data_IF_994068691360
#
_entry.id   IF_994068691360
#
_cell.length_a   1.000
_cell.length_b   1.000
_cell.length_c   1.000
_cell.angle_alpha   90.00
_cell.angle_beta   90.00
_cell.angle_gamma   90.00
#
_symmetry.space_group_name_H-M   'P 1'
#
loop_
_entity.id
_entity.type
_entity.pdbx_description
1 polymer ?
#
# COMPACT_ATOMS: atom_id res chain seq x y z
N UNK A 1 45.51 -31.86 72.91
CA UNK A 1 45.96 -30.79 72.93
C UNK A 1 45.98 -29.69 71.57
N UNK A 2 45.06 -29.08 71.02
CA UNK A 2 44.08 -27.78 71.91
C UNK A 2 44.07 -26.81 70.88
N UNK A 3 43.29 -26.32 70.92
CA UNK A 3 42.24 -25.40 70.18
C UNK A 3 43.09 -24.23 69.30
N UNK A 4 42.69 -23.62 68.06
CA UNK A 4 42.53 -22.39 68.01
C UNK A 4 42.69 -21.68 66.79
N UNK A 5 41.14 -21.79 65.98
CA UNK A 5 40.54 -20.82 65.50
C UNK A 5 41.75 -19.41 65.01
N UNK A 6 41.14 -18.49 64.11
CA UNK A 6 40.98 -17.31 63.66
C UNK A 6 39.94 -17.28 62.36
N UNK A 7 39.19 -16.68 62.30
CA UNK A 7 38.27 -16.61 61.47
C UNK A 7 38.61 -14.83 60.28
N UNK A 8 38.55 -15.44 59.14
CA UNK A 8 37.97 -14.05 57.73
C UNK A 8 36.79 -14.25 57.26
N UNK A 9 35.59 -13.82 58.01
CA UNK A 9 34.35 -13.41 57.09
C UNK A 9 35.07 -12.21 56.25
N UNK A 10 34.80 -13.02 54.65
CA UNK A 10 34.10 -12.12 53.58
C UNK A 10 32.99 -11.66 53.41
N UNK A 11 32.19 -10.35 54.03
CA UNK A 11 30.48 -10.76 53.49
C UNK A 11 30.29 -9.88 51.67
N UNK A 12 30.10 -10.70 51.40
CA UNK A 12 29.44 -10.13 49.88
C UNK A 12 28.13 -9.90 50.41
N UNK A 13 26.98 -8.58 50.40
CA UNK A 13 25.81 -8.88 50.38
C UNK A 13 25.44 -8.99 48.70
N UNK A 14 24.48 -10.03 48.97
CA UNK A 14 23.92 -9.81 47.74
C UNK A 14 22.46 -9.33 47.88
N UNK A 15 22.51 -8.71 46.90
CA UNK A 15 21.90 -7.56 46.63
C UNK A 15 20.58 -8.34 46.26
N UNK A 16 18.79 -8.51 46.85
CA UNK A 16 17.77 -9.00 46.35
C UNK A 16 17.56 -8.13 45.39
N UNK A 17 18.14 -8.03 44.17
CA UNK A 17 17.08 -7.35 43.30
C UNK A 17 16.05 -8.47 43.14
N UNK A 18 14.78 -7.94 43.43
CA UNK A 18 13.43 -8.46 43.21
C UNK A 18 13.47 -7.93 41.66
N UNK A 19 13.56 -9.07 40.84
CA UNK A 19 12.91 -9.07 39.59
C UNK A 19 11.41 -9.35 39.71
N UNK A 20 10.66 -7.91 39.64
CA UNK A 20 9.28 -7.99 39.08
C UNK A 20 9.31 -8.76 37.58
N UNK A 21 9.04 -9.98 37.66
CA UNK A 21 8.40 -10.72 36.57
C UNK A 21 6.96 -9.71 36.01
N UNK A 22 7.02 -9.16 35.41
CA UNK A 22 6.18 -8.42 34.55
C UNK A 22 5.99 -9.43 33.72
N UNK A 23 4.81 -10.57 34.28
CA UNK A 23 4.27 -11.94 32.86
C UNK A 23 4.29 -10.97 32.05
N UNK A 24 5.41 -11.33 30.80
CA UNK A 24 4.52 -11.13 29.66
C UNK A 24 3.01 -12.55 29.56
N UNK A 25 2.14 -11.72 30.01
CA UNK A 25 0.74 -12.63 28.89
C UNK A 25 1.36 -12.59 27.84
N UNK A 26 1.56 -14.13 27.15
CA UNK A 26 1.78 -14.68 26.51
C UNK A 26 0.02 -14.26 25.61
N UNK A 27 0.19 -13.24 24.95
CA UNK A 27 -1.27 -13.28 23.56
C UNK A 27 -1.41 -14.62 23.48
N UNK A 28 -2.51 -14.85 23.62
CA UNK A 28 -3.44 -16.01 23.52
C UNK A 28 -3.24 -16.17 21.94
N UNK A 29 -2.66 -17.41 21.44
CA UNK A 29 -2.54 -17.31 19.60
C UNK A 29 -3.64 -16.88 19.30
N UNK A 30 -4.02 -15.55 18.68
CA UNK A 30 -4.93 -15.34 17.60
C UNK A 30 -5.86 -16.39 16.73
N UNK A 31 -6.59 -16.92 17.20
CA UNK A 31 -7.28 -17.79 16.00
C UNK A 31 -6.64 -17.24 14.94
N UNK A 32 -6.03 -18.31 13.84
CA UNK A 32 -5.60 -18.14 12.56
C UNK A 32 -6.64 -17.81 11.75
N UNK A 33 -6.27 -16.50 11.05
CA UNK A 33 -7.76 -15.90 10.28
C UNK A 33 -8.21 -17.11 9.55
N UNK A 34 -9.83 -17.30 9.62
CA UNK A 34 -10.39 -18.22 8.47
C UNK A 34 -10.26 -17.86 7.21
N UNK A 35 -10.09 -16.48 7.07
CA UNK A 35 -10.68 -15.69 5.88
C UNK A 35 -9.26 -15.87 4.98
N UNK A 36 -9.08 -16.68 3.62
CA UNK A 36 -8.12 -16.89 2.76
C UNK A 36 -7.17 -16.38 2.75
N UNK A 37 -7.93 -14.86 2.21
CA UNK A 37 -7.07 -13.12 1.65
C UNK A 37 -6.66 -12.76 2.94
N UNK A 38 -6.92 -12.91 4.00
CA UNK A 38 -5.80 -12.37 5.26
C UNK A 38 -5.23 -13.07 5.44
N UNK A 39 -5.31 -14.77 5.34
CA UNK A 39 -4.16 -15.63 5.87
C UNK A 39 -2.85 -14.89 5.19
N UNK A 40 -3.33 -14.83 3.61
CA UNK A 40 -1.98 -15.24 2.90
C UNK A 40 -1.65 -13.24 2.71
N UNK A 41 -1.99 -12.71 2.58
CA UNK A 41 -1.72 -11.41 3.61
C UNK A 41 -1.06 -11.37 4.73
N UNK A 42 -1.30 -11.92 5.74
CA UNK A 42 -0.36 -12.10 6.96
C UNK A 42 0.76 -12.72 6.66
N UNK A 43 0.77 -13.80 5.94
CA UNK A 43 1.87 -14.53 4.93
C UNK A 43 2.91 -13.56 4.82
N UNK A 44 2.33 -13.48 3.81
CA UNK A 44 3.18 -11.79 3.02
C UNK A 44 3.67 -10.76 3.61
N UNK A 45 3.04 -10.53 4.80
CA UNK A 45 3.42 -9.29 5.92
C UNK A 45 4.44 -9.45 6.91
N UNK A 46 4.77 -11.48 7.06
CA UNK A 46 5.13 -11.92 7.53
C UNK A 46 6.76 -12.31 7.41
N UNK A 47 6.77 -12.25 6.08
CA UNK A 47 7.90 -13.12 5.42
C UNK A 47 8.99 -12.15 5.50
N UNK A 48 10.16 -12.54 5.68
CA UNK A 48 11.77 -12.24 5.64
C UNK A 48 12.47 -11.60 4.41
N UNK A 49 12.21 -12.42 3.79
CA UNK A 49 12.79 -12.61 2.35
C UNK A 49 11.74 -11.83 1.34
N UNK A 50 12.56 -10.85 0.61
CA UNK A 50 11.60 -10.11 -0.55
C UNK A 50 10.95 -10.44 -1.33
N UNK A 51 11.46 -11.27 -1.88
CA UNK A 51 11.18 -12.23 -3.28
C UNK A 51 10.21 -13.55 -2.83
N UNK A 52 10.04 -13.85 -1.50
CA UNK A 52 9.05 -14.57 -0.79
C UNK A 52 7.90 -13.58 -0.64
N UNK A 53 8.31 -11.97 -0.19
CA UNK A 53 6.98 -11.72 0.50
C UNK A 53 6.33 -11.12 -1.11
N UNK A 54 6.89 -10.97 -2.12
CA UNK A 54 6.55 -10.78 -3.47
C UNK A 54 5.45 -11.81 -4.13
N UNK A 55 5.78 -12.81 -4.49
CA UNK A 55 5.00 -14.16 -4.32
C UNK A 55 3.54 -14.49 -4.01
N UNK A 56 3.92 -14.03 -2.24
CA UNK A 56 2.91 -14.12 -1.31
C UNK A 56 1.95 -13.26 -1.26
N UNK A 57 2.30 -12.06 -2.43
CA UNK A 57 1.64 -10.84 -2.38
C UNK A 57 0.80 -11.18 -3.57
N UNK A 58 1.31 -11.34 -4.65
CA UNK A 58 0.77 -11.91 -6.09
C UNK A 58 -0.31 -12.75 -5.78
N UNK A 59 -0.03 -14.07 -4.75
CA UNK A 59 -1.40 -15.03 -4.47
C UNK A 59 -2.36 -14.45 -3.60
N UNK A 60 -2.23 -13.71 -2.63
CA UNK A 60 -3.13 -12.60 -2.52
C UNK A 60 -3.52 -11.84 -2.69
N UNK A 61 -3.38 -11.27 -3.45
CA UNK A 61 -4.07 -10.67 -5.18
C UNK A 61 -4.89 -11.34 -5.71
N UNK A 62 -4.22 -12.73 -5.94
CA UNK A 62 -5.28 -13.56 -6.88
C UNK A 62 -6.46 -14.22 -6.00
N UNK A 63 -6.65 -14.18 -4.60
CA UNK A 63 -7.51 -15.35 -3.63
C UNK A 63 -8.07 -13.10 -3.03
N UNK A 64 -7.63 -12.51 -2.80
CA UNK A 64 -8.94 -11.48 -2.01
C UNK A 64 -9.50 -11.17 -3.26
N UNK A 65 -10.98 -10.89 -3.04
CA UNK A 65 -11.86 -10.97 -4.15
C UNK A 65 -12.65 -9.68 -4.06
N UNK A 66 -11.80 -7.94 -3.49
CA UNK A 66 -11.76 -7.05 -3.39
C UNK A 66 -10.20 -5.85 -3.10
N UNK A 67 -10.37 -5.19 -3.40
CA UNK A 67 -9.17 -4.14 -2.85
C UNK A 67 -9.59 -3.65 -1.83
N UNK A 68 -10.81 -3.57 -1.16
CA UNK A 68 -11.41 -3.54 0.20
C UNK A 68 -11.03 -4.25 0.89
N UNK A 69 -11.19 -5.44 0.86
CA UNK A 69 -10.98 -7.07 1.27
C UNK A 69 -8.92 -6.49 1.57
N UNK A 70 -8.32 -6.53 0.38
CA UNK A 70 -7.14 -6.80 0.78
C UNK A 70 -6.50 -5.50 1.53
N UNK A 71 -6.83 -4.15 1.05
CA UNK A 71 -6.64 -2.69 2.56
C UNK A 71 -7.28 -3.45 3.67
N UNK A 72 -8.31 -4.26 3.98
CA UNK A 72 -8.39 -4.22 5.06
C UNK A 72 -7.82 -5.35 6.01
N UNK A 73 -7.23 -6.63 5.45
CA UNK A 73 -6.19 -7.14 5.52
C UNK A 73 -4.98 -7.09 5.99
N UNK A 74 -4.49 -5.47 5.00
CA UNK A 74 -2.87 -5.03 5.23
C UNK A 74 -3.56 -4.10 6.19
N UNK A 75 -4.29 -3.44 6.77
CA UNK A 75 -4.44 -2.68 8.05
C UNK A 75 -4.03 -3.52 9.11
N UNK A 76 -3.98 -4.71 9.14
CA UNK A 76 -3.20 -5.18 10.30
C UNK A 76 -1.95 -5.31 10.53
N UNK A 77 -1.48 -4.76 8.95
CA UNK A 77 0.40 -5.12 8.88
C UNK A 77 0.69 -3.38 8.30
N UNK A 78 0.86 -2.41 9.43
CA UNK A 78 1.16 -1.07 9.34
C UNK A 78 2.62 -1.11 9.21
N UNK A 79 3.26 -0.74 7.86
CA UNK A 79 4.22 -0.67 7.89
C UNK A 79 5.43 -1.51 7.24
N UNK A 80 4.83 -2.52 7.06
CA UNK A 80 5.13 -3.82 5.87
C UNK A 80 5.44 -3.51 4.95
N UNK A 81 4.19 -2.78 4.27
CA UNK A 81 4.34 -1.96 2.49
C UNK A 81 4.77 -1.33 2.98
N UNK A 82 6.32 -0.70 2.16
CA UNK A 82 6.68 0.57 2.15
C UNK A 82 5.78 1.61 1.01
N UNK A 83 5.06 1.17 0.61
CA UNK A 83 3.83 2.04 -0.16
C UNK A 83 1.94 1.84 0.39
N UNK A 84 0.92 2.54 -0.04
CA UNK A 84 -0.12 2.58 0.11
C UNK A 84 -0.48 0.91 -0.49
N UNK A 85 -1.27 0.35 0.14
CA UNK A 85 -1.97 -1.00 -0.66
C UNK A 85 -2.50 -0.95 -2.33
N UNK A 86 -3.06 -0.02 -2.02
CA UNK A 86 -3.71 0.73 -3.53
C UNK A 86 -2.31 1.00 -4.72
N UNK A 87 -1.43 1.68 -4.21
CA UNK A 87 -0.39 1.66 -5.01
C UNK A 87 0.60 0.23 -5.57
N UNK A 88 0.29 -0.80 -3.90
CA UNK A 88 1.12 -1.67 -4.22
C UNK A 88 0.34 -2.66 -5.02
N UNK A 89 -0.64 -2.78 -5.36
CA UNK A 89 -1.51 -3.49 -6.23
C UNK A 89 -0.95 -2.44 -7.52
N UNK A 90 -1.32 -1.67 -7.49
CA UNK A 90 -1.51 -0.93 -9.01
C UNK A 90 0.19 -1.07 -9.39
N UNK A 91 0.79 -0.85 -8.64
CA UNK A 91 2.56 -1.32 -9.13
C UNK A 91 2.52 -2.75 -9.89
N UNK A 92 1.66 -3.58 -9.17
CA UNK A 92 2.10 -5.31 -9.12
C UNK A 92 1.64 -5.33 -10.78
N UNK A 93 -0.10 -4.92 -10.73
CA UNK A 93 -0.92 -5.01 -11.99
C UNK A 93 -0.41 -4.32 -13.24
N UNK A 94 0.69 -3.28 -12.92
CA UNK A 94 1.15 -2.49 -14.10
C UNK A 94 2.66 -3.60 -14.56
N UNK A 95 3.25 -3.94 -13.75
CA UNK A 95 4.88 -4.73 -14.06
C UNK A 95 4.68 -6.30 -14.43
N UNK A 96 3.31 -6.75 -14.01
CA UNK A 96 3.27 -8.19 -14.36
C UNK A 96 1.85 -7.79 -15.68
N UNK A 97 2.18 -7.51 -16.71
CA UNK A 97 1.19 -8.28 -17.98
C UNK A 97 1.87 -10.01 -18.04
N UNK A 98 2.83 -10.20 -17.46
CA UNK A 98 3.33 -11.80 -17.50
C UNK A 98 1.99 -13.25 -16.57
N UNK A 99 1.70 -13.52 -16.88
CA UNK A 99 0.46 -15.14 -16.33
C UNK A 99 -0.22 -15.25 -14.97
N UNK A 100 0.14 -14.47 -14.22
CA UNK A 100 -0.30 -14.76 -12.85
C UNK A 100 -1.35 -13.77 -12.44
N UNK A 101 -0.53 -12.24 -11.93
CA UNK A 101 -1.31 -11.23 -11.21
C UNK A 101 -2.50 -10.72 -13.00
N UNK A 102 -2.10 -10.66 -13.93
CA UNK A 102 -2.78 -9.87 -14.69
C UNK A 102 -4.61 -10.35 -14.87
N UNK A 103 -4.97 -11.30 -14.48
CA UNK A 103 -6.57 -11.75 -14.00
C UNK A 103 -6.98 -11.61 -12.85
N UNK A 104 -5.90 -11.17 -12.05
CA UNK A 104 -6.46 -10.54 -10.37
C UNK A 104 -7.39 -9.97 -10.26
N UNK A 105 -8.65 -10.18 -9.35
CA UNK A 105 -10.13 -9.24 -9.67
C UNK A 105 -9.57 -7.60 -9.30
N UNK A 106 -8.37 -7.48 -8.39
CA UNK A 106 -7.89 -6.72 -7.82
C UNK A 106 -7.41 -5.54 -9.33
N UNK A 107 -6.81 -6.14 -9.92
CA UNK A 107 -6.31 -5.14 -11.27
C UNK A 107 -7.62 -4.95 -11.91
N UNK A 108 -8.61 -5.35 -12.11
CA UNK A 108 -10.31 -4.49 -12.46
C UNK A 108 -11.22 -3.59 -12.40
N UNK A 109 -10.16 -3.19 -10.44
CA UNK A 109 -11.00 -2.61 -9.82
C UNK A 109 -11.08 -0.95 -10.48
N UNK A 110 -12.16 -0.28 -10.30
CA UNK A 110 -11.85 1.32 -10.69
C UNK A 110 -10.56 2.20 -10.12
N UNK A 111 -10.73 1.58 -8.99
CA UNK A 111 -9.29 2.64 -8.18
C UNK A 111 -7.84 2.28 -8.78
N UNK A 112 -8.09 1.20 -9.46
CA UNK A 112 -5.98 0.64 -9.74
C UNK A 112 -6.43 0.97 -11.14
N UNK A 113 -7.29 0.82 -11.87
CA UNK A 113 -7.30 1.24 -13.10
C UNK A 113 -6.82 2.44 -13.64
N UNK A 114 -7.82 3.37 -12.81
CA UNK A 114 -7.56 5.19 -12.63
C UNK A 114 -6.00 5.35 -12.03
N UNK A 115 -5.54 4.62 -11.20
CA UNK A 115 -4.17 4.71 -10.54
C UNK A 115 -2.79 4.38 -12.04
N UNK A 116 -3.55 2.98 -12.60
CA UNK A 116 -2.23 2.45 -13.45
C UNK A 116 -2.18 2.91 -14.80
N UNK A 117 -3.51 3.47 -15.18
CA UNK A 117 -4.22 3.97 -16.67
C UNK A 117 -4.07 2.52 -17.71
N UNK A 118 -3.93 1.12 -16.89
CA UNK A 118 -4.51 0.31 -17.83
C UNK A 118 -5.94 0.31 -18.51
N UNK A 119 -6.06 0.63 -19.82
CA UNK A 119 -6.89 0.04 -20.37
C UNK A 119 -6.81 -1.44 -20.77
N UNK A 120 -8.07 -2.40 -20.46
CA UNK A 120 -8.13 -4.04 -21.48
C UNK A 120 -6.97 -3.61 -22.45
N UNK A 121 -6.08 -4.44 -22.53
CA UNK A 121 -5.40 -4.86 -23.26
C UNK A 121 -4.88 -4.93 -24.76
N UNK A 122 -4.50 -3.36 -25.29
CA UNK A 122 -4.41 -2.86 -26.57
C UNK A 122 -2.90 -3.69 -26.79
N UNK A 123 -2.44 -4.05 -27.67
CA UNK A 123 -1.47 -5.19 -27.94
C UNK A 123 -0.01 -4.59 -28.21
N UNK A 124 -0.12 -3.04 -28.17
CA UNK A 124 1.29 -1.62 -28.85
C UNK A 124 1.75 -1.02 -27.40
N UNK A 125 2.02 -1.86 -26.46
CA UNK A 125 2.25 -1.31 -25.19
C UNK A 125 3.86 -0.48 -24.80
N UNK A 126 3.68 0.65 -25.38
CA UNK A 126 4.99 1.43 -25.55
C UNK A 126 5.22 1.87 -24.25
N UNK A 127 6.50 1.66 -23.44
CA UNK A 127 6.91 1.83 -21.52
C UNK A 127 6.58 2.90 -21.24
N UNK A 128 6.02 3.67 -21.44
CA UNK A 128 6.44 5.17 -21.35
C UNK A 128 4.98 6.31 -21.80
N UNK A 129 4.00 5.52 -21.98
CA UNK A 129 2.70 6.03 -22.20
C UNK A 129 1.96 5.52 -20.74
N UNK A 130 0.83 6.68 -20.42
CA UNK A 130 0.31 6.40 -19.29
C UNK A 130 -1.00 6.77 -19.88
N UNK A 131 -2.34 6.12 -19.86
CA UNK A 131 -3.52 6.59 -20.44
C UNK A 131 -4.32 6.63 -19.68
N UNK A 132 -4.87 7.98 -19.14
CA UNK A 132 -5.70 7.77 -18.21
C UNK A 132 -7.60 8.76 -18.28
N UNK A 133 -8.60 8.79 -17.76
CA UNK A 133 -9.61 9.52 -18.18
C UNK A 133 -9.74 10.69 -17.58
N UNK A 134 -10.12 11.69 -18.45
CA UNK A 134 -10.27 13.14 -17.81
C UNK A 134 -11.88 13.24 -17.57
N UNK A 135 -11.94 14.38 -16.75
CA UNK A 135 -12.98 14.91 -16.33
C UNK A 135 -14.40 15.01 -17.20
N UNK A 136 -13.89 15.03 -18.71
CA UNK A 136 -14.91 15.17 -19.89
C UNK A 136 -15.04 13.85 -20.62
N UNK A 137 -14.54 12.53 -19.76
CA UNK A 137 -14.68 11.20 -20.10
C UNK A 137 -13.87 11.17 -21.42
N UNK A 138 -13.17 11.92 -21.77
CA UNK A 138 -11.88 11.36 -23.13
C UNK A 138 -10.74 10.76 -22.36
N UNK A 139 -10.49 9.64 -23.18
CA UNK A 139 -9.00 8.95 -23.04
C UNK A 139 -7.87 10.16 -22.81
N UNK A 140 -6.86 10.26 -22.31
CA UNK A 140 -5.88 10.89 -22.38
C UNK A 140 -4.60 10.44 -22.08
N UNK A 141 -3.43 10.28 -23.29
CA UNK A 141 -2.10 10.01 -23.07
C UNK A 141 -1.16 10.83 -22.75
N UNK A 142 -0.46 10.56 -21.53
CA UNK A 142 0.68 11.11 -20.50
C UNK A 142 1.62 10.54 -20.90
N UNK A 143 3.10 11.19 -21.39
CA UNK A 143 4.20 10.89 -21.61
C UNK A 143 5.26 11.26 -21.11
N UNK A 144 6.15 11.14 -20.52
CA UNK A 144 7.23 11.80 -20.33
C UNK A 144 7.46 12.97 -20.88
N UNK A 145 7.43 13.40 -22.30
CA UNK A 145 7.91 14.77 -23.02
C UNK A 145 6.77 15.39 -22.22
N UNK A 146 5.80 15.19 -21.50
CA UNK A 146 4.50 16.14 -20.90
C UNK A 146 5.18 16.74 -20.00
N UNK A 147 6.79 16.61 -19.33
CA UNK A 147 6.74 17.56 -18.15
C UNK A 147 6.57 16.87 -16.74
N UNK A 148 5.48 15.47 -16.62
CA UNK A 148 5.34 15.14 -15.82
C UNK A 148 5.96 14.40 -15.10
N UNK A 149 6.29 13.80 -14.03
CA UNK A 149 7.30 12.59 -13.42
C UNK A 149 6.65 11.57 -13.15
N UNK A 150 7.70 10.84 -13.57
CA UNK A 150 6.96 8.98 -13.73
C UNK A 150 7.63 8.37 -12.40
N UNK A 151 7.15 7.21 -12.01
CA UNK A 151 7.66 6.50 -10.59
C UNK A 151 6.68 4.74 -11.60
N UNK A 152 8.17 4.42 -12.01
CA UNK A 152 7.55 3.08 -12.53
C UNK A 152 6.61 2.89 -13.63
N UNK A 153 6.40 4.31 -14.06
CA UNK A 153 5.48 5.01 -15.30
C UNK A 153 4.25 5.05 -15.01
N UNK A 154 4.11 5.59 -13.76
CA UNK A 154 2.52 6.15 -13.01
C UNK A 154 2.69 7.79 -12.82
N UNK A 155 2.13 8.23 -12.97
CA UNK A 155 2.17 9.82 -12.73
C UNK A 155 2.63 9.84 -11.30
N UNK A 156 3.98 11.05 -11.08
CA UNK A 156 4.12 10.88 -9.40
C UNK A 156 2.73 11.69 -8.70
N UNK A 157 2.07 12.14 -9.27
CA UNK A 157 0.76 12.91 -8.94
C UNK A 157 -0.17 11.62 -8.57
N UNK A 158 -0.56 11.16 -9.12
CA UNK A 158 -1.51 9.95 -9.02
C UNK A 158 -1.21 8.90 -7.75
N UNK A 159 0.43 8.78 -7.68
CA UNK A 159 0.91 8.14 -6.49
C UNK A 159 0.40 9.46 -4.92
N UNK A 160 0.95 10.13 -5.16
CA UNK A 160 0.33 11.29 -4.39
C UNK A 160 -0.58 11.23 -3.90
N UNK A 161 -2.14 11.53 -4.84
CA UNK A 161 -3.54 11.00 -4.66
C UNK A 161 -3.90 9.61 -4.10
N UNK A 162 -2.77 8.79 -4.44
CA UNK A 162 -3.61 7.07 -3.59
C UNK A 162 -2.87 7.02 -2.46
N UNK A 163 -1.51 8.09 -1.85
CA UNK A 163 -0.90 8.38 -0.65
C UNK A 163 -2.07 8.51 0.17
N UNK A 164 -2.78 9.97 -0.33
CA UNK A 164 -3.46 10.68 0.73
C UNK A 164 -4.82 10.10 0.96
N UNK A 165 -5.15 9.35 0.18
CA UNK A 165 -6.19 8.45 0.39
C UNK A 165 -6.25 7.68 1.41
N UNK A 166 -4.68 6.78 1.47
CA UNK A 166 -4.53 5.64 2.31
C UNK A 166 -4.66 6.41 3.50
N UNK A 167 -3.57 7.26 4.17
CA UNK A 167 -4.16 8.27 4.96
C UNK A 167 -5.35 8.09 5.83
N UNK A 168 -6.38 8.30 4.98
CA UNK A 168 -8.07 8.76 4.66
C UNK A 168 -7.99 10.20 5.40
N UNK A 169 -7.53 10.90 4.90
CA UNK A 169 -7.37 12.34 5.38
C UNK A 169 -7.89 13.04 3.92
N UNK A 170 -9.59 12.82 4.23
CA UNK A 170 -10.03 13.49 3.20
C UNK A 170 -10.64 14.95 2.97
N UNK A 171 -9.94 15.73 3.89
CA UNK A 171 -9.75 17.30 3.82
C UNK A 171 -8.42 17.53 2.67
N UNK A 172 -7.62 16.68 2.77
CA UNK A 172 -6.51 16.95 1.95
C UNK A 172 -6.34 16.35 0.60
N UNK A 173 -7.15 15.37 0.68
CA UNK A 173 -7.57 14.42 -0.63
C UNK A 173 -8.22 15.50 -1.49
N UNK A 174 -9.54 16.34 -0.82
CA UNK A 174 -10.45 17.24 -1.60
C UNK A 174 -9.79 18.47 -1.73
N UNK A 175 -8.67 18.97 -1.13
CA UNK A 175 -7.86 20.21 -1.28
C UNK A 175 -7.14 19.84 -2.80
N UNK A 176 -6.22 18.66 -2.50
CA UNK A 176 -5.57 17.68 -3.47
C UNK A 176 -6.16 17.92 -5.12
N UNK A 177 -7.54 17.83 -5.03
CA UNK A 177 -8.54 17.74 -6.08
C UNK A 177 -9.22 18.63 -6.73
N UNK A 178 -9.28 19.74 -6.33
CA UNK A 178 -9.76 21.05 -6.25
C UNK A 178 -8.81 21.53 -7.39
N UNK A 179 -7.68 21.44 -6.94
CA UNK A 179 -6.00 21.89 -7.21
C UNK A 179 -6.26 21.67 -8.43
N UNK A 180 -6.43 20.38 -8.93
CA UNK A 180 -6.54 19.34 -10.28
C UNK A 180 -7.56 19.74 -10.93
N UNK A 181 -8.67 20.44 -10.35
CA UNK A 181 -9.67 20.82 -11.55
C UNK A 181 -9.40 22.26 -11.61
N UNK A 182 -8.80 23.06 -10.75
CA UNK A 182 -8.58 24.71 -11.48
C UNK A 182 -7.78 24.59 -12.46
N UNK A 183 -6.64 23.90 -12.09
CA UNK A 183 -5.60 23.36 -13.59
C UNK A 183 -5.95 23.15 -14.60
N UNK A 184 -7.29 22.10 -14.53
CA UNK A 184 -7.76 21.39 -15.40
C UNK A 184 -8.70 22.82 -16.43
N UNK A 185 -9.19 23.50 -15.81
CA UNK A 185 -9.53 24.80 -16.77
C UNK A 185 -8.99 25.46 -17.25
N UNK A 186 -7.66 25.23 -17.13
CA UNK A 186 -6.26 26.56 -17.50
C UNK A 186 -5.94 26.20 -18.67
N UNK A 187 -5.58 26.86 -20.02
CA UNK A 187 -5.72 26.44 -21.45
C UNK A 187 -4.29 26.38 -21.17
N UNK A 188 -4.48 24.82 -22.10
CA UNK A 188 -2.81 23.92 -22.59
C UNK A 188 -1.77 22.86 -21.66
N UNK A 189 -3.09 23.27 -20.83
CA UNK A 189 -2.12 22.09 -19.58
C UNK A 189 -3.27 21.47 -19.04
N UNK A 190 -4.30 21.28 -19.53
CA UNK A 190 -5.69 21.28 -18.70
C UNK A 190 -5.99 19.36 -19.16
N UNK A 191 -5.15 18.67 -19.69
CA UNK A 191 -5.80 17.18 -20.10
C UNK A 191 -5.37 16.45 -18.78
N UNK A 192 -3.93 17.08 -18.90
CA UNK A 192 -3.06 15.71 -17.61
C UNK A 192 -4.15 16.22 -15.91
N UNK A 193 -4.43 17.44 -15.96
CA UNK A 193 -4.80 17.99 -14.44
C UNK A 193 -6.10 17.36 -14.07
N UNK A 194 -6.78 17.68 -15.40
CA UNK A 194 -8.36 16.76 -15.94
C UNK A 194 -8.55 15.16 -15.42
N UNK A 195 -6.68 14.85 -15.86
CA UNK A 195 -7.23 13.47 -15.59
C UNK A 195 -6.45 12.81 -14.01
N UNK A 196 -5.74 13.87 -13.18
CA UNK A 196 -5.74 13.70 -11.93
C UNK A 196 -6.38 13.90 -10.96
N UNK A 197 -7.73 14.86 -11.66
CA UNK A 197 -9.03 15.28 -11.02
C UNK A 197 -9.54 14.24 -10.93
N UNK A 198 -10.09 13.71 -12.25
CA UNK A 198 -10.97 12.05 -12.66
C UNK A 198 -10.16 11.12 -11.49
N UNK A 199 -9.37 10.72 -11.38
CA UNK A 199 -8.64 10.06 -10.78
C UNK A 199 -8.54 9.89 -9.18
N UNK A 200 -8.43 11.35 -8.65
CA UNK A 200 -8.86 11.87 -7.54
C UNK A 200 -10.33 11.18 -7.00
N UNK A 201 -11.53 11.83 -8.09
CA UNK A 201 -12.69 11.33 -7.69
C UNK A 201 -13.02 9.90 -7.53
N UNK A 202 -12.49 9.18 -8.50
CA UNK A 202 -12.81 7.36 -8.21
C UNK A 202 -12.23 6.86 -6.90
N UNK A 203 -10.66 7.19 -6.47
CA UNK A 203 -10.18 7.15 -5.80
C UNK A 203 -11.07 7.75 -4.31
N UNK A 204 -11.48 8.86 -3.98
CA UNK A 204 -11.92 8.87 -3.29
C UNK A 204 -13.37 8.75 -3.26
N UNK A 205 -14.32 8.37 -4.34
CA UNK A 205 -15.10 7.38 -3.82
C UNK A 205 -15.10 6.35 -3.62
N UNK A 206 -13.88 5.37 -3.54
CA UNK A 206 -13.47 4.36 -3.23
C UNK A 206 -12.99 4.13 -1.62
N UNK A 207 -12.18 4.98 -1.08
CA UNK A 207 -12.24 5.17 0.29
C UNK A 207 -13.57 5.90 0.93
N UNK A 208 -14.57 6.26 0.51
CA UNK A 208 -15.99 7.18 0.91
C UNK A 208 -15.37 8.20 1.15
N UNK A 209 -14.88 9.13 0.97
CA UNK A 209 -14.36 10.75 0.96
C UNK A 209 -15.45 11.33 0.23
N UNK A 210 -16.13 12.09 0.31
CA UNK A 210 -17.46 13.02 -0.60
C UNK A 210 -15.77 14.20 -0.91
N UNK A 211 -15.86 14.48 -2.00
CA UNK A 211 -14.86 15.72 -2.44
C UNK A 211 -15.70 17.13 -3.04
#
# INVERSE_FOLDING_TARGET
MQSFSITRRWSCAVASLALTASACTAETPSAAPTDPCQRRVDAAALAIDIDETVELLDIAMEICDSLTEFETAFAQHPGVLGFSPLEVVARRCRTHSAQRTSNAPLCEEAPVIALTGLQPPDDNGDSGVFTGIALDGRAIEITEDSGIEFDRGIPADLITIANLAASRDCETLAESAEIWRVLASTEGEGDAASTFAHTADIIAEHVGCNL
#
